data_IF_104124772122
#
_entry.id   IF_104124772122
#
_cell.length_a   1.000
_cell.length_b   1.000
_cell.length_c   1.000
_cell.angle_alpha   90.00
_cell.angle_beta   90.00
_cell.angle_gamma   90.00
#
_symmetry.space_group_name_H-M   'P 1'
#
loop_
_entity.id
_entity.type
_entity.pdbx_description
1 polymer ?
#
# COMPACT_ATOMS: atom_id res chain seq x y z
N UNK A 1 1.87 2.48 8.81
CA UNK A 1 3.10 2.40 9.88
C UNK A 1 3.79 1.47 10.16
N UNK A 2 2.71 0.15 10.54
CA UNK A 2 4.00 -1.41 10.43
C UNK A 2 4.66 -2.07 9.29
N UNK A 3 3.95 -1.52 7.85
CA UNK A 3 4.94 -1.89 6.92
C UNK A 3 6.55 -0.70 6.58
N UNK A 4 6.38 0.38 7.39
CA UNK A 4 7.23 1.26 6.92
C UNK A 4 8.63 0.93 8.06
N UNK A 5 8.16 0.32 9.35
CA UNK A 5 8.72 -0.17 10.50
C UNK A 5 9.63 -1.35 10.08
N UNK A 6 8.85 -2.51 8.99
CA UNK A 6 9.24 -3.58 8.95
C UNK A 6 10.54 -3.19 7.51
N UNK A 7 9.84 -2.56 6.76
CA UNK A 7 11.06 -1.70 5.75
C UNK A 7 12.34 -0.96 6.11
N UNK A 8 12.00 -0.47 7.27
CA UNK A 8 13.32 0.41 7.53
C UNK A 8 14.48 -0.69 8.68
N UNK A 9 13.65 -1.63 9.62
CA UNK A 9 14.74 -2.29 10.04
C UNK A 9 15.29 -3.50 8.92
N UNK A 10 14.25 -3.82 7.74
CA UNK A 10 15.57 -4.38 6.52
C UNK A 10 16.35 -3.99 6.05
N UNK A 11 16.16 -2.28 5.44
CA UNK A 11 16.58 -1.61 4.80
C UNK A 11 18.10 -1.07 5.32
N UNK A 12 17.81 -0.26 6.81
CA UNK A 12 18.93 0.23 7.60
C UNK A 12 20.31 0.37 7.49
N UNK A 13 20.38 -1.54 7.63
CA UNK A 13 21.84 -1.62 7.38
C UNK A 13 21.82 -2.75 6.27
N UNK A 14 21.09 -3.10 5.20
CA UNK A 14 21.43 -3.85 3.79
C UNK A 14 22.36 -3.22 3.12
N UNK A 15 23.32 -4.07 2.83
CA UNK A 15 24.95 -3.67 2.26
C UNK A 15 24.11 -3.60 0.10
N UNK A 16 22.83 -4.39 0.11
CA UNK A 16 22.14 -4.59 -0.93
C UNK A 16 21.57 -3.21 -1.25
N UNK A 17 21.18 -2.51 -0.52
CA UNK A 17 20.19 -1.24 -1.03
C UNK A 17 21.23 -0.28 -1.75
N UNK A 18 22.07 -0.14 -2.75
CA UNK A 18 22.69 0.00 -3.14
C UNK A 18 22.03 1.17 -4.29
N UNK A 19 20.51 0.56 -5.23
CA UNK A 19 20.12 1.07 -5.93
C UNK A 19 18.97 2.04 -5.68
N UNK A 20 18.50 2.86 -6.22
CA UNK A 20 17.11 3.52 -6.45
C UNK A 20 16.21 2.55 -6.43
N UNK A 21 15.67 1.59 -7.07
CA UNK A 21 14.86 0.85 -7.18
C UNK A 21 14.27 -0.19 -6.01
N UNK A 22 15.55 -0.71 -5.71
CA UNK A 22 15.57 -1.11 -4.16
C UNK A 22 14.50 -0.92 -3.16
N UNK A 23 14.69 0.24 -3.11
CA UNK A 23 13.57 0.71 -2.31
C UNK A 23 12.22 0.47 -2.45
N UNK A 24 12.13 0.77 -3.75
CA UNK A 24 10.52 0.08 -3.97
C UNK A 24 9.87 -1.49 -4.26
N UNK A 25 11.33 -2.15 -4.26
CA UNK A 25 11.25 -3.82 -4.78
C UNK A 25 11.19 -4.35 -3.26
N UNK A 26 11.91 -3.72 -2.34
CA UNK A 26 11.89 -4.48 -0.87
C UNK A 26 10.60 -3.94 -0.25
N UNK A 27 10.21 -2.65 -0.96
CA UNK A 27 8.66 -2.44 0.06
C UNK A 27 7.77 -2.79 -0.56
N UNK A 28 7.84 -3.25 -1.88
CA UNK A 28 6.90 -4.05 -2.69
C UNK A 28 6.39 -5.14 -2.10
N UNK A 29 8.01 -6.04 -1.96
CA UNK A 29 7.87 -7.30 -0.95
C UNK A 29 7.78 -7.55 0.19
N UNK A 30 7.27 -6.08 1.08
CA UNK A 30 7.29 -6.09 2.35
C UNK A 30 5.67 -6.02 2.70
N UNK A 31 4.93 -5.30 1.74
CA UNK A 31 3.71 -4.69 1.85
C UNK A 31 3.09 -6.20 1.15
N UNK A 32 3.27 -6.39 0.10
CA UNK A 32 2.44 -7.41 -0.34
C UNK A 32 2.55 -8.91 0.46
N UNK A 33 3.38 -9.16 1.16
CA UNK A 33 3.52 -10.14 2.55
C UNK A 33 2.68 -9.75 3.55
N UNK A 34 2.67 -8.25 3.68
CA UNK A 34 1.70 -7.74 4.72
C UNK A 34 0.34 -8.06 4.15
N UNK A 35 -0.20 -7.70 2.91
CA UNK A 35 -1.68 -8.44 2.21
C UNK A 35 -1.46 -9.43 2.17
N UNK A 36 -1.17 -10.04 2.04
CA UNK A 36 -1.17 -11.60 2.14
C UNK A 36 -1.86 -12.22 3.47
N UNK A 37 -0.88 -11.98 4.71
CA UNK A 37 -1.51 -11.68 5.61
C UNK A 37 -2.98 -11.36 6.62
N UNK A 38 -2.80 -9.77 6.01
CA UNK A 38 -4.12 -9.65 6.42
C UNK A 38 -5.66 -10.49 5.17
N UNK A 39 -5.14 -10.74 4.45
CA UNK A 39 -6.40 -11.35 3.38
C UNK A 39 -6.68 -12.71 3.89
N UNK A 40 -5.22 -13.53 4.90
CA UNK A 40 -5.81 -14.64 5.11
C UNK A 40 -6.65 -14.80 6.64
N UNK A 41 -6.50 -13.21 7.21
CA UNK A 41 -7.05 -12.96 8.56
C UNK A 41 -8.05 -12.78 8.15
N UNK A 42 -8.90 -12.18 7.22
CA UNK A 42 -10.24 -11.71 6.77
C UNK A 42 -11.03 -12.71 6.34
N UNK A 43 -10.12 -13.88 5.23
CA UNK A 43 -11.05 -15.12 4.95
C UNK A 43 -11.77 -15.88 6.42
N UNK A 44 -10.53 -16.03 7.53
CA UNK A 44 -11.09 -16.79 8.65
C UNK A 44 -11.94 -16.37 9.16
N UNK A 45 -12.19 -14.76 9.37
CA UNK A 45 -12.76 -14.27 10.12
C UNK A 45 -14.58 -14.12 9.54
N UNK A 46 -14.50 -14.41 7.82
CA UNK A 46 -16.00 -14.31 7.17
C UNK A 46 -15.81 -15.77 6.39
N UNK A 47 -15.89 -16.85 7.33
CA UNK A 47 -15.96 -18.29 7.01
C UNK A 47 -17.14 -18.51 5.70
N UNK A 48 -18.37 -17.86 6.18
CA UNK A 48 -19.60 -17.98 4.49
C UNK A 48 -19.38 -17.34 3.66
N UNK A 49 -18.53 -15.75 3.53
CA UNK A 49 -18.44 -15.33 2.42
C UNK A 49 -17.28 -15.03 1.20
N UNK A 50 -16.33 -16.42 2.05
CA UNK A 50 -14.98 -16.58 1.95
C UNK A 50 -14.41 -16.31 0.13
N UNK A 51 -15.62 -16.83 -0.27
CA UNK A 51 -14.98 -16.63 -1.71
C UNK A 51 -15.01 -15.49 -2.40
N UNK A 52 -16.22 -14.79 -2.50
CA UNK A 52 -16.37 -13.89 -2.74
C UNK A 52 -15.49 -12.60 -2.55
N UNK A 53 -15.23 -12.61 -0.82
CA UNK A 53 -14.30 -11.62 -0.44
C UNK A 53 -13.06 -12.16 -0.33
N UNK A 54 -12.47 -12.92 -0.61
CA UNK A 54 -11.09 -13.07 -1.38
C UNK A 54 -10.93 -12.84 -2.98
N UNK A 55 -11.75 -12.87 -3.54
CA UNK A 55 -11.70 -12.46 -4.88
C UNK A 55 -11.73 -10.92 -5.17
N UNK A 56 -12.72 -10.30 -4.14
CA UNK A 56 -12.76 -8.81 -4.44
C UNK A 56 -11.84 -8.31 -3.93
N UNK A 57 -11.05 -8.99 -2.65
CA UNK A 57 -9.73 -8.31 -1.95
C UNK A 57 -8.28 -8.07 -2.72
N UNK A 58 -8.49 -10.12 -3.59
CA UNK A 58 -7.61 -9.76 -4.48
C UNK A 58 -7.35 -8.65 -5.90
N UNK A 59 -8.69 -8.03 -6.05
CA UNK A 59 -8.46 -7.41 -7.45
C UNK A 59 -8.35 -5.72 -6.80
N UNK A 60 -9.30 -5.62 -5.62
CA UNK A 60 -8.93 -4.43 -5.51
C UNK A 60 -8.10 -3.73 -3.69
N UNK A 61 -7.79 -4.81 -3.23
CA UNK A 61 -7.39 -4.60 -1.91
C UNK A 61 -5.80 -5.16 -2.13
N UNK A 62 -4.97 -5.54 -3.02
CA UNK A 62 -4.17 -5.99 -3.01
C UNK A 62 -3.32 -4.84 -4.13
N UNK A 63 -3.96 -4.57 -5.37
CA UNK A 63 -3.10 -3.38 -6.20
C UNK A 63 -3.62 -2.12 -4.90
N UNK A 64 -4.18 -1.79 -4.25
CA UNK A 64 -4.18 -0.52 -3.35
C UNK A 64 -2.84 -1.04 -2.50
N UNK A 65 -2.43 -2.31 -2.16
CA UNK A 65 -1.16 -2.28 -1.01
C UNK A 65 0.24 -2.29 -1.94
N UNK A 66 -0.22 -2.63 -3.63
CA UNK A 66 0.62 -2.58 -4.32
C UNK A 66 1.19 -1.05 -4.31
N UNK A 67 0.51 -0.03 -4.71
CA UNK A 67 0.87 1.44 -4.76
C UNK A 67 1.10 2.08 -3.65
N UNK A 68 0.35 1.67 -2.25
CA UNK A 68 0.72 2.15 -1.57
C UNK A 68 2.61 2.19 -0.84
N UNK A 69 3.05 0.62 -1.50
CA UNK A 69 4.24 0.05 -1.21
C UNK A 69 5.08 0.83 -2.30
N UNK A 70 4.72 1.03 -3.53
CA UNK A 70 5.57 1.71 -4.68
C UNK A 70 6.10 3.19 -3.95
N UNK A 71 4.77 4.06 -3.98
CA UNK A 71 5.24 5.39 -2.79
C UNK A 71 5.80 5.26 -2.42
N UNK A 72 5.90 4.80 -0.91
CA UNK A 72 6.45 4.48 0.22
C UNK A 72 8.13 3.78 -0.33
N UNK A 73 8.46 3.22 -0.91
CA UNK A 73 9.68 2.68 -1.74
C UNK A 73 10.41 3.96 -2.28
N UNK A 74 9.54 4.66 -3.07
CA UNK A 74 9.92 5.70 -3.97
C UNK A 74 10.56 6.74 -2.96
N UNK A 75 9.78 7.18 -2.17
CA UNK A 75 10.08 8.44 -1.58
C UNK A 75 10.99 7.76 -0.37
N UNK A 76 11.20 7.02 0.27
CA UNK A 76 12.72 6.04 1.26
C UNK A 76 13.96 6.14 0.23
N UNK A 77 13.82 5.98 -1.15
CA UNK A 77 15.05 5.81 -1.98
C UNK A 77 15.65 7.01 -2.60
N UNK A 78 14.46 8.21 -2.51
CA UNK A 78 14.79 9.66 -2.04
C UNK A 78 15.76 10.29 -1.12
N UNK A 79 15.57 9.91 0.13
CA UNK A 79 15.60 10.16 1.34
C UNK A 79 16.64 9.96 1.51
N UNK A 80 16.98 8.42 1.25
CA UNK A 80 18.54 7.86 0.92
C UNK A 80 19.71 8.59 0.37
N UNK A 81 18.87 8.78 -0.94
CA UNK A 81 19.80 9.06 -2.32
C UNK A 81 20.43 10.17 -2.36
N UNK A 82 18.60 10.99 -2.08
CA UNK A 82 19.02 13.08 -2.13
C UNK A 82 19.12 13.51 -0.61
N UNK A 83 20.53 13.87 -0.38
CA UNK A 83 20.23 14.19 0.46
C UNK A 83 19.87 15.51 0.54
N UNK A 84 19.84 16.45 0.08
CA UNK A 84 19.24 18.12 -0.15
C UNK A 84 18.09 18.27 0.10
N UNK A 85 16.92 16.95 -0.15
CA UNK A 85 15.57 17.11 -0.05
C UNK A 85 15.17 15.76 0.92
N UNK A 86 15.96 15.42 2.07
CA UNK A 86 15.75 14.00 2.47
C UNK A 86 15.46 14.50 3.38
N UNK A 87 14.78 15.43 4.66
CA UNK A 87 13.47 16.03 5.43
C UNK A 87 12.82 15.72 4.47
N UNK A 88 11.95 16.09 3.74
CA UNK A 88 10.87 16.25 2.98
C UNK A 88 10.53 14.94 2.63
N UNK A 89 11.43 14.44 2.12
CA UNK A 89 11.17 12.67 1.34
C UNK A 89 10.95 11.88 2.59
N UNK A 90 11.49 12.02 3.70
CA UNK A 90 10.98 11.24 5.10
C UNK A 90 9.88 11.36 5.64
N UNK A 91 9.23 12.54 5.71
CA UNK A 91 8.29 12.95 6.09
C UNK A 91 7.00 12.12 4.54
N UNK A 92 7.21 12.33 3.30
CA UNK A 92 6.73 11.68 2.18
C UNK A 92 6.70 10.20 2.36
N UNK A 93 7.34 9.76 3.11
CA UNK A 93 7.75 7.84 3.06
C UNK A 93 6.17 7.49 3.95
N UNK A 94 5.77 8.27 4.63
CA UNK A 94 4.89 8.07 5.72
C UNK A 94 3.52 8.65 4.70
N UNK A 95 3.45 9.81 4.99
CA UNK A 95 2.62 10.78 4.25
C UNK A 95 1.89 10.67 3.13
N UNK A 96 2.65 10.33 2.05
CA UNK A 96 1.98 9.66 0.75
C UNK A 96 1.17 8.57 0.67
N UNK A 97 1.86 7.44 1.44
CA UNK A 97 0.81 5.97 1.33
C UNK A 97 -0.17 6.31 2.51
N UNK A 98 -0.05 7.03 3.71
CA UNK A 98 -1.74 7.18 4.86
C UNK A 98 -2.02 8.00 3.48
N UNK A 99 -1.97 9.11 2.82
CA UNK A 99 -2.89 9.78 2.43
C UNK A 99 -3.57 8.72 0.88
N UNK A 100 -3.06 8.34 0.32
CA UNK A 100 -3.69 7.54 -1.07
C UNK A 100 -4.40 5.93 0.23
N UNK A 101 -4.05 5.59 0.63
CA UNK A 101 -4.40 4.32 1.74
C UNK A 101 -6.10 4.82 2.70
N UNK A 102 -6.15 5.91 2.84
CA UNK A 102 -6.76 6.97 3.41
C UNK A 102 -8.25 7.41 2.59
N UNK A 103 -7.81 7.97 1.30
CA UNK A 103 -8.83 7.72 0.54
C UNK A 103 -9.29 6.97 -0.47
N UNK A 104 -8.47 5.91 -0.14
CA UNK A 104 -8.91 4.59 -0.74
C UNK A 104 -10.02 3.82 0.15
N UNK A 105 -10.18 4.03 0.93
CA UNK A 105 -10.47 3.85 2.67
C UNK A 105 -12.20 4.21 2.74
N UNK A 106 -11.75 5.87 2.31
CA UNK A 106 -12.65 7.21 2.27
C UNK A 106 -14.13 6.62 1.18
N UNK A 107 -13.09 6.11 -0.27
CA UNK A 107 -13.83 5.54 -1.53
C UNK A 107 -14.89 4.77 -1.01
N UNK A 108 -14.65 3.54 -0.40
CA UNK A 108 -15.04 2.37 0.01
C UNK A 108 -16.44 2.72 0.65
N UNK A 109 -16.14 3.56 1.90
CA UNK A 109 -16.69 3.53 3.17
C UNK A 109 -17.99 3.98 2.18
N UNK A 110 -17.60 5.17 1.46
CA UNK A 110 -19.08 6.12 0.64
C UNK A 110 -19.86 5.43 -0.01
N UNK A 111 -19.29 4.30 -0.82
CA UNK A 111 -19.67 3.16 -1.62
C UNK A 111 -20.70 2.27 -1.11
N UNK A 112 -20.07 1.79 0.31
CA UNK A 112 -21.51 1.05 0.99
C UNK A 112 -22.32 1.92 1.53
N UNK A 113 -21.79 3.82 1.82
CA UNK A 113 -23.56 4.11 2.04
C UNK A 113 -24.27 4.68 1.03
N UNK A 114 -23.74 4.61 -0.44
CA UNK A 114 -24.22 5.29 -1.13
C UNK A 114 -24.03 4.38 -2.40
N UNK A 115 -25.29 2.89 -2.57
CA UNK A 115 -24.92 1.69 -3.90
C UNK A 115 -24.87 2.39 -5.22
N UNK A 116 -25.72 3.66 -5.12
CA UNK A 116 -25.88 4.68 -6.62
C UNK A 116 -24.59 5.47 -7.35
N UNK A 117 -23.49 4.97 -6.75
CA UNK A 117 -22.30 5.73 -6.88
C UNK A 117 -20.74 4.75 -6.46
N UNK A 118 -21.44 3.58 -6.29
CA UNK A 118 -20.75 2.74 -6.20
C UNK A 118 -19.68 2.20 -7.95
N UNK A 119 -20.75 2.61 -8.57
CA UNK A 119 -19.97 1.91 -10.03
C UNK A 119 -18.99 2.94 -10.51
N UNK A 120 -19.18 4.13 -10.55
CA UNK A 120 -18.56 5.20 -10.98
C UNK A 120 -17.55 5.37 -10.44
N UNK A 121 -17.57 5.32 -8.98
CA UNK A 121 -16.06 5.40 -8.14
C UNK A 121 -15.14 3.93 -8.15
N UNK A 122 -15.62 2.77 -8.37
CA UNK A 122 -14.94 1.33 -8.69
C UNK A 122 -14.48 1.61 -10.18
N UNK A 123 -14.70 2.49 -11.20
CA UNK A 123 -14.17 2.77 -12.32
C UNK A 123 -12.73 3.48 -12.12
N UNK A 124 -13.55 4.95 -11.47
CA UNK A 124 -12.37 5.91 -10.82
C UNK A 124 -11.12 4.93 -10.48
N UNK A 125 -11.51 4.33 -8.97
CA UNK A 125 -10.32 3.33 -8.77
C UNK A 125 -9.66 2.85 -9.52
N UNK A 126 -10.26 2.05 -10.71
CA UNK A 126 -9.39 1.16 -11.27
C UNK A 126 -8.60 2.12 -12.54
N UNK A 127 -8.69 3.22 -12.91
CA UNK A 127 -8.30 3.90 -13.65
C UNK A 127 -6.76 4.59 -12.78
N UNK A 128 -7.02 5.18 -11.66
CA UNK A 128 -6.07 5.44 -10.67
C UNK A 128 -5.01 4.31 -9.73
N UNK A 129 -5.11 3.04 -10.00
CA UNK A 129 -4.60 2.42 -9.65
C UNK A 129 -3.67 1.81 -10.49
#
# INVERSE_FOLDING_TARGET
VAKFVILWLILRRNKYFDEKMDGIVYSVCVSLGFAAVENILYLFSHVETYLSLGVMRGIFAVPGHFCDAVLMGYYYSLARFYPKCSTRNKVLVLLAPITVHGLYDAILLVMDLTPAISGLLSIVFLVFC
#
